data_IF_571292714118
#
_entry.id   IF_571292714118
#
_cell.length_a   1.000
_cell.length_b   1.000
_cell.length_c   1.000
_cell.angle_alpha   90.00
_cell.angle_beta   90.00
_cell.angle_gamma   90.00
#
_symmetry.space_group_name_H-M   'P 1'
#
loop_
_entity.id
_entity.type
_entity.pdbx_description
1 polymer ?
#
# COMPACT_ATOMS: atom_id res chain seq x y z
N UNK A 1 -2.22 -33.54 -49.25
CA UNK A 1 -2.80 -32.01 -48.64
C UNK A 1 -2.98 -32.07 -47.22
N UNK A 2 -1.79 -31.67 -46.34
CA UNK A 2 -2.16 -32.15 -44.99
C UNK A 2 -2.03 -30.62 -44.18
N UNK A 3 -3.70 -30.09 -43.99
CA UNK A 3 -4.23 -29.20 -43.10
C UNK A 3 -3.13 -29.25 -41.96
N UNK A 4 -2.30 -28.97 -41.23
CA UNK A 4 -1.64 -28.87 -39.93
C UNK A 4 -2.83 -28.10 -39.03
N UNK A 5 -3.32 -27.91 -38.22
CA UNK A 5 -4.38 -27.29 -37.02
C UNK A 5 -3.42 -26.93 -35.97
N UNK A 6 -2.65 -25.63 -36.31
CA UNK A 6 -1.94 -25.22 -35.34
C UNK A 6 -2.94 -24.71 -34.32
N UNK A 7 -3.05 -25.43 -33.23
CA UNK A 7 -3.75 -24.99 -31.96
C UNK A 7 -2.78 -23.89 -31.45
N UNK A 8 -2.78 -23.12 -31.11
CA UNK A 8 -1.90 -21.75 -30.41
C UNK A 8 -2.61 -21.97 -29.19
N UNK A 9 -1.88 -22.75 -28.26
CA UNK A 9 -2.49 -22.52 -26.95
C UNK A 9 -1.55 -21.24 -26.64
N UNK A 10 -2.58 -20.02 -26.53
CA UNK A 10 -1.81 -18.92 -25.85
C UNK A 10 -2.02 -19.54 -24.11
N UNK A 11 -0.99 -19.58 -23.99
CA UNK A 11 -0.48 -19.75 -22.34
C UNK A 11 -0.41 -18.22 -21.84
N UNK A 12 -1.39 -17.89 -21.40
CA UNK A 12 -2.07 -16.94 -20.38
C UNK A 12 -0.65 -17.09 -19.77
N UNK A 13 0.49 -16.87 -19.33
CA UNK A 13 1.11 -16.79 -17.74
C UNK A 13 0.31 -16.29 -16.70
N UNK A 14 -0.30 -17.07 -16.16
CA UNK A 14 -0.99 -16.88 -14.87
C UNK A 14 -0.32 -16.07 -13.87
N UNK A 15 -0.24 -14.96 -13.64
CA UNK A 15 0.65 -13.98 -13.17
C UNK A 15 0.62 -14.52 -11.56
N UNK A 16 1.99 -14.66 -11.07
CA UNK A 16 1.99 -15.07 -9.53
C UNK A 16 0.87 -14.17 -8.61
N UNK A 17 0.75 -15.01 -8.02
CA UNK A 17 0.28 -14.42 -6.82
C UNK A 17 0.93 -13.46 -5.79
N UNK A 18 0.72 -12.05 -5.02
CA UNK A 18 1.08 -11.35 -4.43
C UNK A 18 0.90 -11.02 -3.24
N UNK A 19 1.28 -11.16 -2.45
CA UNK A 19 0.89 -10.44 -1.15
C UNK A 19 0.82 -9.15 -0.87
N UNK A 20 -0.59 -9.13 -0.47
CA UNK A 20 -1.17 -8.10 -0.25
C UNK A 20 -0.92 -7.71 1.60
N UNK A 21 -0.77 -6.31 1.38
CA UNK A 21 -0.80 -5.87 2.91
C UNK A 21 -1.93 -4.88 2.79
N UNK A 22 -2.52 -5.01 3.89
CA UNK A 22 -3.72 -3.70 4.40
C UNK A 22 -3.33 -2.86 5.49
N UNK A 23 -3.23 -1.59 5.35
CA UNK A 23 -3.06 -0.97 7.12
C UNK A 23 -3.82 0.00 6.88
N UNK A 24 -3.88 0.39 8.31
CA UNK A 24 -5.32 0.96 8.48
C UNK A 24 -5.04 2.36 9.13
N UNK A 25 -5.65 3.42 8.84
CA UNK A 25 -4.93 4.76 9.52
C UNK A 25 -6.91 5.61 10.13
N UNK A 26 -6.56 6.24 10.97
CA UNK A 26 -7.13 7.53 11.18
C UNK A 26 -6.53 8.76 11.48
N UNK A 27 -6.20 9.63 10.40
CA UNK A 27 -5.17 10.80 10.52
C UNK A 27 -3.79 9.83 10.68
N UNK A 28 -3.36 10.18 11.36
CA UNK A 28 -1.67 9.97 11.67
C UNK A 28 -1.65 8.87 12.40
N UNK A 29 -3.02 8.38 13.41
CA UNK A 29 -2.80 7.01 14.49
C UNK A 29 -2.76 5.92 13.26
N UNK A 30 -2.14 5.11 13.71
CA UNK A 30 -2.21 3.59 12.86
C UNK A 30 -3.76 2.40 13.76
N UNK A 31 -4.90 2.58 13.34
CA UNK A 31 -5.32 1.27 13.59
C UNK A 31 -5.88 0.07 13.09
N UNK A 32 -4.71 -0.45 12.29
CA UNK A 32 -5.31 -1.59 11.94
C UNK A 32 -5.66 -2.75 12.64
N UNK A 33 -4.58 -2.76 14.13
CA UNK A 33 -5.11 -3.63 15.06
C UNK A 33 -6.86 -3.48 15.59
N UNK A 34 -7.86 -2.34 15.36
CA UNK A 34 -8.73 -2.14 16.12
C UNK A 34 -9.55 -2.23 15.01
N UNK A 35 -9.30 -2.31 13.77
CA UNK A 35 -9.95 -2.45 12.18
C UNK A 35 -10.31 -3.87 12.02
N UNK A 36 -11.86 -4.50 11.63
CA UNK A 36 -12.06 -5.57 10.78
C UNK A 36 -11.75 -5.05 8.83
N UNK A 37 -10.80 -6.02 8.06
CA UNK A 37 -10.81 -5.56 7.07
C UNK A 37 -11.12 -6.96 6.10
N UNK A 38 -12.21 -5.80 5.27
CA UNK A 38 -12.51 -7.03 3.77
C UNK A 38 -12.00 -6.91 2.62
N UNK A 39 -12.01 -7.91 2.01
CA UNK A 39 -11.48 -7.97 0.59
C UNK A 39 -11.97 -8.55 -0.40
N UNK A 40 -12.36 -7.81 -1.54
CA UNK A 40 -13.47 -8.15 -2.41
C UNK A 40 -12.30 -8.24 -3.81
N UNK A 41 -13.14 -8.93 -4.93
CA UNK A 41 -13.10 -8.97 -6.08
C UNK A 41 -13.84 -7.29 -6.51
N UNK A 42 -13.18 -6.40 -6.98
CA UNK A 42 -13.81 -5.19 -7.75
C UNK A 42 -15.27 -5.34 -8.07
N UNK A 43 -16.10 -4.82 -7.00
CA UNK A 43 -18.02 -4.88 -7.97
C UNK A 43 -18.38 -6.45 -7.15
N UNK A 44 -17.61 -7.23 -6.61
CA UNK A 44 -18.53 -8.22 -5.94
C UNK A 44 -18.16 -8.67 -4.59
N UNK A 45 -18.93 -7.33 -3.89
CA UNK A 45 -19.06 -6.83 -2.39
C UNK A 45 -19.39 -7.93 -1.85
N UNK A 46 -20.34 -8.88 -2.31
CA UNK A 46 -21.28 -10.16 -1.23
C UNK A 46 -19.73 -11.67 -0.94
N UNK A 47 -19.01 -11.45 -1.51
CA UNK A 47 -18.39 -12.72 -1.61
C UNK A 47 -16.26 -12.16 -0.71
N UNK A 48 -16.46 -12.25 0.31
CA UNK A 48 -14.92 -11.55 0.57
C UNK A 48 -13.66 -12.25 -0.10
N UNK A 49 -12.87 -12.43 -0.33
CA UNK A 49 -11.47 -13.29 -0.13
C UNK A 49 -11.06 -13.25 0.62
N UNK A 50 -11.09 -12.09 2.09
CA UNK A 50 -10.81 -11.77 3.37
C UNK A 50 -11.52 -11.51 3.55
N UNK A 51 -11.48 -11.95 5.31
CA UNK A 51 -12.49 -11.44 6.51
C UNK A 51 -12.04 -11.48 7.61
N UNK A 52 -11.28 -10.42 7.74
CA UNK A 52 -10.20 -10.66 9.28
C UNK A 52 -11.02 -10.46 10.46
N UNK A 53 -11.80 -11.26 11.02
CA UNK A 53 -13.09 -11.32 12.55
C UNK A 53 -12.33 -11.01 13.14
N UNK A 54 -11.17 -10.89 13.43
CA UNK A 54 -10.69 -10.52 14.63
C UNK A 54 -9.43 -9.45 14.61
N UNK A 55 -9.65 -8.75 14.91
CA UNK A 55 -7.84 -7.89 15.36
C UNK A 55 -6.72 -8.38 15.22
N UNK A 56 -5.77 -8.27 13.98
CA UNK A 56 -5.13 -8.40 13.89
C UNK A 56 -3.60 -6.87 13.65
N UNK A 57 -2.11 -7.07 14.18
CA UNK A 57 -1.70 -5.91 14.12
C UNK A 57 -1.07 -5.80 12.35
N UNK A 58 -1.23 -6.56 11.92
CA UNK A 58 -1.14 -6.70 10.32
C UNK A 58 -2.06 -7.11 9.46
N UNK A 59 -2.59 -7.09 8.71
CA UNK A 59 -3.77 -7.83 7.41
C UNK A 59 -2.84 -8.17 6.05
N UNK A 60 -2.51 -9.31 6.05
CA UNK A 60 -2.12 -9.93 4.36
C UNK A 60 -2.78 -10.62 4.42
N UNK A 61 -3.05 -11.13 2.93
CA UNK A 61 -3.93 -11.77 2.08
C UNK A 61 -2.92 -12.17 0.99
N UNK A 62 -2.89 -13.35 0.43
CA UNK A 62 -2.00 -13.55 -0.84
C UNK A 62 -3.62 -13.69 -1.82
N UNK A 63 -3.43 -12.92 -2.57
CA UNK A 63 -4.33 -12.66 -3.88
C UNK A 63 -3.47 -12.85 -5.16
N UNK A 64 -4.45 -12.79 -6.39
CA UNK A 64 -3.76 -12.96 -7.53
C UNK A 64 -3.94 -10.97 -8.17
N UNK A 65 -3.24 -10.74 -9.28
CA UNK A 65 -2.82 -9.76 -9.75
C UNK A 65 -4.57 -9.22 -10.07
N UNK A 66 -4.66 -7.94 -10.05
CA UNK A 66 -6.32 -7.45 -9.95
C UNK A 66 -6.66 -6.53 -9.16
N UNK A 67 -8.07 -6.45 -9.59
CA UNK A 67 -8.91 -5.08 -8.78
C UNK A 67 -9.30 -5.48 -7.44
N UNK A 68 -9.38 -4.95 -6.67
CA UNK A 68 -9.99 -4.98 -5.26
C UNK A 68 -10.83 -3.69 -4.74
N UNK A 69 -11.97 -4.55 -4.53
CA UNK A 69 -12.29 -3.36 -3.41
C UNK A 69 -12.10 -4.07 -1.72
N UNK A 70 -12.17 -2.87 -0.87
CA UNK A 70 -11.35 -3.48 0.46
C UNK A 70 -12.53 -2.34 1.39
N UNK A 71 -12.86 -3.00 2.43
CA UNK A 71 -14.05 -2.37 3.42
C UNK A 71 -13.50 -2.70 4.85
N UNK A 72 -13.03 -1.58 5.26
CA UNK A 72 -11.87 -1.60 6.69
C UNK A 72 -13.44 -0.78 7.90
N UNK A 73 -13.21 -1.65 8.84
CA UNK A 73 -14.59 -1.18 9.76
C UNK A 73 -13.48 -1.34 10.99
N UNK A 74 -13.38 -0.16 11.60
CA UNK A 74 -13.35 0.43 12.69
C UNK A 74 -13.80 -0.30 14.21
N UNK A 75 -14.06 -1.02 14.90
CA UNK A 75 -14.90 -1.56 16.07
C UNK A 75 -14.04 -1.35 17.77
N UNK A 76 -15.07 -0.57 18.33
CA UNK A 76 -14.07 -0.83 19.64
C UNK A 76 -15.39 -0.78 20.50
N UNK A 77 -15.17 -1.86 21.34
CA UNK A 77 -16.08 -2.70 23.03
C UNK A 77 -17.15 -2.80 21.91
N UNK A 78 -17.11 -3.88 20.86
CA UNK A 78 -18.67 -4.05 19.86
C UNK A 78 -19.70 -3.26 19.52
N UNK A 79 -18.70 -2.06 19.27
CA UNK A 79 -19.99 -0.91 18.51
C UNK A 79 -18.71 -0.35 17.26
N UNK A 80 -19.33 -0.41 16.19
CA UNK A 80 -18.89 0.14 14.79
C UNK A 80 -18.67 1.80 14.77
N UNK A 81 -17.48 2.19 15.40
CA UNK A 81 -17.08 4.08 15.22
C UNK A 81 -17.26 4.17 13.86
N UNK A 82 -16.59 3.21 13.15
CA UNK A 82 -16.65 4.05 11.51
C UNK A 82 -16.45 3.09 9.88
N UNK A 83 -16.77 3.11 9.13
CA UNK A 83 -16.43 2.17 7.77
C UNK A 83 -15.81 2.88 6.75
N UNK A 84 -15.10 2.36 6.47
CA UNK A 84 -14.47 2.97 4.98
C UNK A 84 -14.30 2.10 3.62
N UNK A 85 -14.76 2.44 2.98
CA UNK A 85 -14.36 1.81 1.37
C UNK A 85 -13.44 2.45 1.11
N UNK A 86 -12.37 1.51 0.09
CA UNK A 86 -11.16 1.43 -0.72
C UNK A 86 -11.44 0.94 -1.96
N UNK A 87 -11.93 1.47 -2.85
CA UNK A 87 -12.61 0.61 -3.92
C UNK A 87 -11.64 1.27 -5.49
N UNK A 88 -11.34 0.06 -5.95
CA UNK A 88 -10.84 -0.31 -7.33
C UNK A 88 -9.01 -0.11 -6.69
N UNK A 89 -8.70 -0.68 -5.61
CA UNK A 89 -7.48 -0.71 -5.36
C UNK A 89 -6.66 -1.66 -6.71
N UNK A 90 -5.56 -1.32 -7.29
CA UNK A 90 -5.16 -1.77 -7.97
C UNK A 90 -3.44 -2.81 -7.82
N UNK A 91 -4.16 -3.91 -7.48
CA UNK A 91 -3.14 -5.17 -6.90
C UNK A 91 -2.10 -5.35 -7.74
N UNK A 92 -1.07 -5.32 -8.71
CA UNK A 92 -0.08 -5.55 -9.71
C UNK A 92 1.13 -6.26 -9.29
N UNK A 93 2.11 -7.02 -10.36
CA UNK A 93 3.08 -7.28 -9.86
C UNK A 93 3.99 -6.03 -10.25
N UNK A 94 4.77 -5.72 -9.42
CA UNK A 94 5.76 -4.96 -9.52
C UNK A 94 7.11 -5.35 -9.48
N UNK A 95 8.05 -5.48 -10.56
CA UNK A 95 9.55 -6.11 -10.36
C UNK A 95 10.34 -5.41 -8.82
N UNK A 96 10.16 -4.13 -8.28
CA UNK A 96 10.69 -3.81 -7.30
C UNK A 96 9.89 -4.32 -5.63
N UNK A 97 8.43 -4.29 -6.10
CA UNK A 97 8.33 -4.82 -4.71
C UNK A 97 8.02 -6.23 -4.31
N UNK A 98 8.84 -7.06 -5.27
CA UNK A 98 9.20 -8.70 -5.14
C UNK A 98 7.58 -9.38 -4.52
N UNK A 99 7.15 -9.43 -5.13
CA UNK A 99 5.89 -10.21 -5.14
C UNK A 99 5.12 -9.81 -3.73
N UNK A 100 5.31 -8.48 -2.93
CA UNK A 100 4.68 -7.85 -1.81
C UNK A 100 3.60 -6.64 -2.74
N UNK A 101 2.57 -6.32 -1.87
CA UNK A 101 1.99 -4.66 -2.51
C UNK A 101 1.43 -4.45 -0.86
N UNK A 102 1.46 -2.81 -0.72
CA UNK A 102 0.62 -2.71 0.24
C UNK A 102 -0.25 -1.29 -0.13
N UNK A 103 -1.46 -1.31 0.36
CA UNK A 103 -2.08 -0.16 0.70
C UNK A 103 -2.69 -0.04 1.89
N UNK A 104 -2.73 1.39 2.02
CA UNK A 104 -3.59 2.38 2.92
C UNK A 104 -4.55 2.47 2.46
N UNK A 105 -5.64 2.44 3.74
CA UNK A 105 -6.84 2.96 4.15
C UNK A 105 -6.59 4.11 5.33
N UNK A 106 -7.57 4.75 5.12
CA UNK A 106 -7.83 6.25 5.95
C UNK A 106 -8.88 6.71 6.22
N UNK A 107 -9.63 6.24 7.50
CA UNK A 107 -10.95 6.76 8.17
C UNK A 107 -11.23 8.67 7.85
N UNK A 108 -9.79 9.28 7.24
CA UNK A 108 -9.94 10.54 7.51
C UNK A 108 -10.07 11.01 5.59
N UNK A 109 -10.13 11.66 5.04
CA UNK A 109 -10.42 12.11 3.87
C UNK A 109 -9.33 13.21 3.58
N UNK A 110 -8.31 13.25 2.68
CA UNK A 110 -7.31 13.73 2.47
C UNK A 110 -6.03 13.56 2.92
N UNK A 111 -5.98 12.35 3.57
CA UNK A 111 -4.53 11.75 3.44
C UNK A 111 -4.07 10.73 2.61
N UNK A 112 -3.04 10.50 2.94
CA UNK A 112 -2.57 9.29 1.45
C UNK A 112 -1.23 8.69 2.13
N UNK A 113 -0.64 7.73 1.63
CA UNK A 113 0.44 7.16 2.17
C UNK A 113 1.60 7.18 0.83
N UNK A 114 2.88 7.13 1.14
CA UNK A 114 4.03 6.78 0.53
C UNK A 114 4.85 6.07 1.18
N UNK A 115 4.80 4.81 -0.15
CA UNK A 115 5.75 3.60 0.68
C UNK A 115 7.36 3.81 -0.06
N UNK A 116 7.96 3.86 0.04
CA UNK A 116 9.79 3.78 0.22
C UNK A 116 10.09 2.39 0.50
N UNK A 117 11.29 1.96 -0.67
CA UNK A 117 12.19 0.92 -0.95
C UNK A 117 12.98 0.70 -1.03
N UNK A 118 14.24 0.21 -0.60
CA UNK A 118 15.29 0.19 -1.04
C UNK A 118 15.72 -0.80 -2.02
N UNK A 119 16.34 -0.77 -3.05
CA UNK A 119 17.03 -1.84 -4.27
C UNK A 119 17.16 -3.06 -3.59
N UNK A 120 17.89 -2.62 -2.10
CA UNK A 120 18.62 -4.04 -1.88
C UNK A 120 17.97 -4.91 -0.62
N UNK A 121 16.57 -4.46 -0.35
CA UNK A 121 15.96 -4.69 -0.06
C UNK A 121 15.72 -4.16 1.92
N UNK A 122 16.56 -3.68 2.31
CA UNK A 122 16.78 -2.81 3.32
C UNK A 122 15.92 -1.82 3.48
N UNK A 123 15.48 -2.06 4.82
CA UNK A 123 14.57 -0.35 5.40
C UNK A 123 15.26 0.75 4.97
N UNK A 124 15.11 1.38 4.34
CA UNK A 124 15.28 3.27 3.76
C UNK A 124 15.44 3.89 5.06
N UNK A 125 16.64 4.66 5.55
CA UNK A 125 16.75 5.99 6.33
C UNK A 125 16.03 6.64 4.78
N UNK A 126 14.85 6.88 5.53
CA UNK A 126 14.21 7.96 4.92
C UNK A 126 13.37 8.82 5.88
N UNK A 127 13.31 10.29 5.52
CA UNK A 127 12.69 11.56 6.12
C UNK A 127 11.81 12.34 5.28
N UNK A 128 10.62 12.17 5.53
CA UNK A 128 9.19 13.27 4.67
C UNK A 128 9.63 14.53 5.29
N UNK A 129 9.66 15.87 4.51
CA UNK A 129 9.47 17.11 4.64
C UNK A 129 7.97 18.08 3.94
N UNK A 130 7.95 19.05 4.40
CA UNK A 130 7.10 19.79 3.97
C UNK A 130 8.06 20.13 2.19
N UNK A 131 7.02 20.17 1.17
CA UNK A 131 7.77 20.90 0.11
C UNK A 131 8.73 22.19 0.31
N UNK A 132 9.71 21.67 -0.71
CA UNK A 132 10.54 23.18 -0.17
C UNK A 132 11.01 23.31 0.87
N UNK A 133 10.73 22.66 2.33
CA UNK A 133 11.00 23.14 3.92
C UNK A 133 12.45 22.00 3.69
N UNK A 134 13.04 21.62 4.51
CA UNK A 134 14.16 20.60 4.64
C UNK A 134 14.50 20.70 6.24
N UNK A 135 13.00 21.58 7.18
CA UNK A 135 13.63 21.81 8.18
C UNK A 135 12.40 21.17 9.42
N UNK A 136 11.17 21.30 8.07
CA UNK A 136 9.79 20.62 9.31
C UNK A 136 9.41 19.04 8.39
N UNK A 137 9.60 18.41 9.35
CA UNK A 137 9.31 17.00 9.03
C UNK A 137 7.90 16.81 9.06
N UNK A 138 7.58 16.04 8.30
CA UNK A 138 6.22 15.86 7.36
C UNK A 138 5.53 14.70 7.85
N UNK A 139 4.39 14.38 7.87
CA UNK A 139 3.33 13.34 8.26
C UNK A 139 3.82 11.91 9.37
N UNK A 140 3.48 10.97 9.32
CA UNK A 140 3.99 9.75 10.43
C UNK A 140 4.81 8.86 9.72
N UNK A 141 5.78 8.60 10.11
CA UNK A 141 7.10 7.82 9.80
C UNK A 141 6.34 6.38 10.61
N UNK A 142 6.08 5.64 9.91
CA UNK A 142 5.77 4.10 10.55
C UNK A 142 6.54 2.45 9.56
N UNK A 143 7.50 1.94 10.69
CA UNK A 143 8.06 0.61 10.25
C UNK A 143 7.11 -0.22 9.41
N UNK A 144 8.17 -0.84 8.42
CA UNK A 144 7.77 -2.03 7.61
C UNK A 144 8.77 -2.86 7.68
N UNK A 145 8.73 -4.10 7.49
CA UNK A 145 9.85 -4.97 7.47
C UNK A 145 11.09 -4.37 6.52
N UNK A 146 10.48 -4.18 5.59
CA UNK A 146 11.69 -3.77 4.02
C UNK A 146 11.10 -2.79 3.26
N UNK A 147 10.36 -1.52 4.29
CA UNK A 147 10.21 -0.73 3.66
C UNK A 147 10.13 0.26 4.53
N UNK A 148 10.01 1.88 4.35
CA UNK A 148 9.49 2.91 5.04
C UNK A 148 8.38 3.46 4.46
N UNK A 149 6.76 3.62 5.59
CA UNK A 149 5.83 4.54 5.10
C UNK A 149 5.89 5.41 5.57
N UNK A 150 4.97 6.88 4.69
CA UNK A 150 4.77 7.29 5.60
C UNK A 150 3.91 7.94 5.10
N UNK A 151 2.59 8.27 6.01
CA UNK A 151 1.26 8.38 6.20
C UNK A 151 1.13 10.24 6.16
N UNK A 152 0.50 10.61 5.12
CA UNK A 152 0.42 12.69 5.28
C UNK A 152 -0.69 12.36 4.77
N UNK A 153 -1.08 13.71 4.85
CA UNK A 153 -2.30 14.49 4.22
C UNK A 153 -1.74 14.21 2.54
N UNK A 154 -2.88 14.87 1.79
CA UNK A 154 -2.58 14.72 0.33
C UNK A 154 -1.58 15.77 -0.03
N UNK A 155 -1.04 15.90 -0.77
CA UNK A 155 -0.18 16.66 -1.31
C UNK A 155 1.39 16.42 -2.07
N UNK A 156 2.15 17.58 -1.98
CA UNK A 156 4.00 17.45 -2.07
C UNK A 156 4.50 17.35 -1.22
N UNK A 157 5.48 16.92 -1.07
CA UNK A 157 6.63 17.00 -0.03
C UNK A 157 8.11 16.88 -0.17
N UNK A 158 9.10 16.96 0.18
CA UNK A 158 10.50 16.69 -0.47
C UNK A 158 10.56 15.61 0.64
N UNK A 159 11.19 14.18 0.07
CA UNK A 159 11.69 13.38 0.70
C UNK A 159 13.53 13.46 0.53
N UNK A 160 14.17 12.96 2.15
CA UNK A 160 15.65 12.88 2.89
C UNK A 160 15.66 11.79 2.48
N UNK A 161 16.91 10.89 1.60
CA UNK A 161 17.14 9.57 1.81
C UNK A 161 18.98 9.92 2.27
N UNK A 162 19.29 9.13 3.63
CA UNK A 162 20.68 8.45 4.03
C UNK A 162 21.11 7.41 3.73
N UNK A 163 21.88 6.86 2.62
CA UNK A 163 22.87 5.74 2.82
C UNK A 163 24.17 6.14 2.51
N UNK A 164 24.87 5.31 3.21
CA UNK A 164 26.37 5.43 3.73
C UNK A 164 27.33 7.00 3.89
N UNK A 165 26.48 7.54 4.70
CA UNK A 165 27.04 9.14 5.08
C UNK A 165 26.51 9.75 4.20
N UNK A 166 26.00 9.72 2.77
CA UNK A 166 25.37 11.00 1.57
C UNK A 166 23.92 10.83 2.25
N UNK A 167 23.49 12.04 2.12
CA UNK A 167 22.54 12.36 2.15
C UNK A 167 22.07 13.21 0.60
N UNK A 168 20.90 12.47 0.44
CA UNK A 168 20.28 12.91 -1.25
C UNK A 168 18.83 13.83 -0.99
N UNK A 169 18.30 14.42 -1.89
CA UNK A 169 16.92 15.15 -1.47
C UNK A 169 16.13 14.56 -3.32
N UNK A 170 14.93 14.37 -2.67
CA UNK A 170 13.98 14.18 -3.85
C UNK A 170 12.52 14.83 -3.10
N UNK A 171 12.62 16.16 -4.09
CA UNK A 171 11.77 17.58 -4.36
C UNK A 171 10.18 16.89 -4.88
N UNK A 172 9.05 17.01 -4.25
CA UNK A 172 8.00 17.11 -5.08
C UNK A 172 7.99 15.74 -5.00
N UNK A 173 8.09 14.72 -4.14
CA UNK A 173 6.92 13.77 -4.17
C UNK A 173 5.95 13.84 -3.84
N UNK A 174 5.15 13.17 -4.61
CA UNK A 174 3.66 13.24 -4.51
C UNK A 174 2.77 12.03 -3.38
N UNK A 175 2.03 12.74 -2.25
CA UNK A 175 1.63 11.22 -1.39
C UNK A 175 0.07 11.45 -2.16
N UNK A 176 -0.74 11.17 -3.12
CA UNK A 176 -1.98 11.05 -3.05
C UNK A 176 -2.71 10.79 -2.37
N UNK A 177 -3.99 11.42 -2.80
CA UNK A 177 -5.07 11.20 -2.38
C UNK A 177 -5.89 10.16 -2.03
N UNK A 178 -6.22 9.42 -0.55
CA UNK A 178 -6.92 7.77 -0.63
C UNK A 178 -6.13 7.04 -1.46
N UNK A 179 -4.76 6.42 -1.71
CA UNK A 179 -4.01 5.86 -2.13
C UNK A 179 -2.27 5.60 -1.85
N UNK A 180 -1.69 5.05 -1.62
CA UNK A 180 -0.63 4.43 -1.37
C UNK A 180 0.18 4.52 -2.77
N UNK A 181 0.99 5.53 -2.57
CA UNK A 181 2.57 5.56 -3.92
C UNK A 181 3.59 4.75 -3.45
N UNK A 182 3.99 4.09 -4.37
CA UNK A 182 5.01 2.72 -4.13
C UNK A 182 6.05 4.13 -4.94
N UNK A 183 7.43 4.03 -4.21
CA UNK A 183 8.60 4.41 -4.53
C UNK A 183 9.77 3.84 -4.40
N UNK A 184 10.81 3.70 -5.10
CA UNK A 184 11.67 2.67 -4.88
C UNK A 184 12.85 4.01 -5.05
N UNK A 185 14.12 3.99 -3.80
CA UNK A 185 14.74 4.51 -3.21
C UNK A 185 16.16 4.28 -4.86
N UNK A 186 16.69 5.36 -5.36
CA UNK A 186 17.60 5.50 -6.23
C UNK A 186 18.87 5.48 -5.62
N UNK A 187 20.32 4.49 -5.98
CA UNK A 187 21.14 4.75 -5.82
C UNK A 187 21.68 5.66 -5.22
#
# INVERSE_FOLDING_TARGET
MLVVLLAGVLLQTQASPLSLQIRVFNGLEEVTAETHVKIFPAGEREKPITDTTAAVPVVRVTVPPGFYDAQAIRERDGRVLTIRWAERLVVMAYPDEAGHHLEVINFQNGFGALEVRARDGSVPDATLFAAGSRQQEAGRRVSGDNYALFVAPAGRYDLRLRHGGQTTWHPGIEVPQDRTRFWVAPQ
#
